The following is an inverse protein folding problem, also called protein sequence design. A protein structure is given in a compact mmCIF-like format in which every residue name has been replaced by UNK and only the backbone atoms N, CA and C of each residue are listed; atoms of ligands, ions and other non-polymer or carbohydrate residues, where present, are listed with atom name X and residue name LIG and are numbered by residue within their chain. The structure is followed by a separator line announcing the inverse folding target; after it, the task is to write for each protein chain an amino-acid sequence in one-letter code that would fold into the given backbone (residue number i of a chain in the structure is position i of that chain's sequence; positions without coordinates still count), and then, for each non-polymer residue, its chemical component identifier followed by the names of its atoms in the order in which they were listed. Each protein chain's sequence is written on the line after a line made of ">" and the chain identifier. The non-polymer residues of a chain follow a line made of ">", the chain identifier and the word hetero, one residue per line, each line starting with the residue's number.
data_IF_562017681720
#
_entry.id   IF_562017681720
#
_cell.length_a   1.000
_cell.length_b   1.000
_cell.length_c   1.000
_cell.angle_alpha   90.00
_cell.angle_beta   90.00
_cell.angle_gamma   90.00
#
_symmetry.space_group_name_H-M   'P 1'
#
loop_
_entity.id
_entity.type
_entity.pdbx_description
1 polymer ?
#
# COMPACT_ATOMS: atom_id res chain seq x y z
N UNK A 1 -14.27 -15.44 -3.57
CA UNK A 1 -14.36 -14.05 -3.26
C UNK A 1 -12.85 -12.87 -3.68
N UNK A 2 -13.78 -11.69 -4.50
CA UNK A 2 -12.59 -10.67 -4.75
C UNK A 2 -12.01 -10.10 -3.17
N UNK A 3 -12.55 -9.78 -2.56
CA UNK A 3 -12.03 -9.29 -1.51
C UNK A 3 -11.28 -10.17 -0.15
N UNK A 4 -11.47 -11.41 -0.51
CA UNK A 4 -10.56 -12.26 0.28
C UNK A 4 -9.19 -12.48 -0.52
N UNK A 5 -9.31 -12.60 -1.98
CA UNK A 5 -8.11 -12.52 -2.92
C UNK A 5 -7.47 -11.41 -2.96
N UNK A 6 -7.75 -10.45 -2.58
CA UNK A 6 -6.91 -8.97 -2.43
C UNK A 6 -6.17 -9.17 -1.09
N UNK A 7 -7.14 -9.57 -0.14
CA UNK A 7 -6.71 -9.48 1.12
C UNK A 7 -5.19 -10.57 1.46
N UNK A 8 -5.18 -11.41 0.82
CA UNK A 8 -4.53 -12.28 0.69
C UNK A 8 -3.37 -12.03 -0.11
N UNK A 9 -3.24 -11.27 -1.27
CA UNK A 9 -2.20 -10.73 -1.86
C UNK A 9 -1.32 -9.89 -1.12
N UNK A 10 -2.74 -8.81 0.00
CA UNK A 10 -1.60 -7.68 0.80
C UNK A 10 -0.57 -8.45 1.78
N UNK A 11 -1.38 -9.44 2.25
CA UNK A 11 -0.08 -10.38 3.32
C UNK A 11 0.68 -11.14 2.68
N UNK A 12 0.69 -11.50 1.29
CA UNK A 12 1.63 -12.31 1.00
C UNK A 12 2.93 -11.37 0.66
N UNK A 13 2.27 -10.09 -0.06
CA UNK A 13 3.50 -9.19 -0.43
C UNK A 13 4.50 -8.58 0.92
N UNK A 14 3.20 -8.15 1.61
CA UNK A 14 3.87 -7.56 3.06
C UNK A 14 4.78 -7.92 3.81
N UNK A 15 4.60 -10.02 3.80
CA UNK A 15 5.36 -11.01 4.22
C UNK A 15 6.90 -10.88 3.68
N UNK A 16 7.25 -10.92 2.20
CA UNK A 16 7.97 -10.78 1.65
C UNK A 16 8.89 -9.89 1.56
N UNK A 17 7.96 -8.60 1.82
CA UNK A 17 8.38 -7.42 2.06
C UNK A 17 9.45 -6.87 3.53
N UNK A 18 8.72 -7.58 4.37
CA UNK A 18 9.10 -7.56 5.77
C UNK A 18 10.31 -8.43 5.23
N UNK A 19 10.69 -9.91 4.70
CA UNK A 19 11.48 -10.58 4.76
C UNK A 19 13.22 -9.76 4.06
N UNK A 20 12.75 -9.49 2.87
CA UNK A 20 13.91 -8.66 1.65
C UNK A 20 14.40 -6.98 2.61
N UNK A 21 13.52 -6.59 3.74
CA UNK A 21 13.96 -5.21 4.11
C UNK A 21 14.58 -5.38 4.87
N UNK A 22 15.14 -6.95 5.88
CA UNK A 22 16.22 -7.79 6.66
C UNK A 22 17.73 -7.90 5.66
N UNK A 23 17.64 -7.68 4.76
CA UNK A 23 18.69 -8.35 3.69
C UNK A 23 18.84 -6.80 3.17
N UNK A 24 20.85 -7.08 2.68
CA UNK A 24 21.61 -5.94 2.09
C UNK A 24 20.94 -5.59 0.77
N UNK A 25 20.48 -4.16 0.89
CA UNK A 25 19.47 -3.60 0.11
C UNK A 25 20.69 -2.94 -0.87
N UNK A 26 22.31 -2.92 -0.68
CA UNK A 26 23.43 -2.87 -2.17
C UNK A 26 22.94 -3.86 -3.49
N UNK A 27 22.89 -5.09 -2.49
CA UNK A 27 22.54 -6.35 -3.67
C UNK A 27 21.65 -6.12 -4.87
N UNK A 28 21.81 -6.05 -6.06
CA UNK A 28 20.63 -5.57 -6.93
C UNK A 28 19.61 -6.27 -6.90
N UNK A 29 19.70 -7.75 -6.92
CA UNK A 29 18.58 -8.59 -7.02
C UNK A 29 17.50 -8.18 -5.23
N UNK A 30 17.84 -7.89 -4.39
CA UNK A 30 17.40 -7.88 -3.00
C UNK A 30 16.84 -6.09 -3.27
N UNK A 31 17.72 -5.53 -4.01
CA UNK A 31 16.74 -4.02 -3.87
C UNK A 31 15.42 -4.29 -4.82
N UNK A 32 15.59 -5.10 -6.17
CA UNK A 32 14.45 -4.98 -6.60
C UNK A 32 13.51 -5.78 -6.67
N UNK A 33 13.40 -7.24 -5.71
CA UNK A 33 12.95 -7.93 -5.30
C UNK A 33 11.90 -6.41 -4.19
N UNK A 34 12.27 -6.16 -3.08
CA UNK A 34 11.65 -5.45 -2.29
C UNK A 34 10.98 -4.61 -2.80
N UNK A 35 11.27 -3.75 -4.06
CA UNK A 35 11.08 -3.10 -4.22
C UNK A 35 9.41 -3.11 -5.26
N UNK A 36 9.47 -4.10 -5.80
CA UNK A 36 8.30 -4.90 -6.53
C UNK A 36 7.12 -5.57 -5.16
N UNK A 37 7.89 -6.12 -4.46
CA UNK A 37 7.00 -6.65 -3.36
C UNK A 37 6.16 -5.25 -2.61
N UNK A 38 7.04 -4.25 -2.33
CA UNK A 38 6.11 -2.81 -1.84
C UNK A 38 5.56 -2.47 -3.03
N UNK A 39 5.88 -2.33 -3.88
CA UNK A 39 4.88 -2.09 -4.96
C UNK A 39 3.30 -2.67 -5.60
N UNK A 40 3.61 -4.07 -5.14
CA UNK A 40 2.67 -4.95 -5.62
C UNK A 40 1.62 -4.88 -4.06
N UNK A 41 2.01 -4.72 -3.23
CA UNK A 41 1.36 -4.46 -1.68
C UNK A 41 0.75 -3.08 -1.70
N UNK A 42 1.36 -2.76 -2.54
CA UNK A 42 0.26 -0.81 -2.47
C UNK A 42 -0.58 -1.19 -3.38
N UNK A 43 -0.15 -1.59 -4.35
CA UNK A 43 -1.34 -1.63 -5.69
C UNK A 43 -2.48 -2.51 -4.82
N UNK A 44 -2.00 -3.43 -4.20
CA UNK A 44 -3.57 -3.96 -3.96
C UNK A 44 -4.25 -3.44 -2.84
N UNK A 45 -3.35 -2.66 -1.92
CA UNK A 45 -3.95 -1.80 -0.85
C UNK A 45 -5.06 -0.77 -1.36
N UNK A 46 -4.79 -0.38 -2.78
CA UNK A 46 -5.23 0.40 -3.53
C UNK A 46 -6.56 0.11 -3.87
N UNK A 47 -6.28 -1.51 -4.83
CA UNK A 47 -7.56 -1.98 -4.75
C UNK A 47 -8.77 -2.28 -3.86
N UNK A 48 -8.06 -2.42 -2.76
CA UNK A 48 -8.69 -3.06 -1.88
C UNK A 48 -10.05 -1.75 -0.92
N UNK A 49 -8.90 -0.30 -1.02
CA UNK A 49 -9.68 0.63 -1.01
C UNK A 49 -10.72 1.30 -1.71
N UNK A 50 -10.39 0.86 -2.96
CA UNK A 50 -11.59 1.19 -4.54
C UNK A 50 -12.55 0.52 -4.03
N UNK A 51 -12.78 -1.04 -3.72
CA UNK A 51 -13.50 -1.85 -3.53
C UNK A 51 -14.46 -1.56 -2.55
N UNK A 52 -13.75 -1.02 -1.41
CA UNK A 52 -14.62 -0.51 -0.05
C UNK A 52 -15.41 0.60 -0.57
N UNK A 53 -15.00 1.56 -1.22
CA UNK A 53 -15.71 2.84 -1.82
C UNK A 53 -17.07 2.42 -2.16
N UNK A 54 -16.67 1.71 -3.16
CA UNK A 54 -17.41 0.96 -4.06
C UNK A 54 -19.09 0.58 -3.27
N UNK A 55 -18.62 -0.62 -2.49
CA UNK A 55 -19.59 -1.07 -1.38
C UNK A 55 -19.94 -0.32 -0.48
N UNK A 56 -19.26 0.56 -0.47
CA UNK A 56 -19.97 1.49 1.00
C UNK A 56 -20.56 2.77 0.12
N UNK A 57 -21.03 2.74 -1.19
CA UNK A 57 -21.25 3.41 -2.20
C UNK A 57 -20.54 5.23 -1.23
N UNK A 58 -19.49 5.14 -1.01
CA UNK A 58 -18.84 6.77 -0.90
C UNK A 58 -18.78 7.72 -1.89
N UNK A 59 -18.43 7.57 -3.23
CA UNK A 59 -18.95 8.06 -4.27
C UNK A 59 -17.82 7.66 -5.32
N UNK A 60 -17.21 8.22 -6.28
CA UNK A 60 -16.31 7.96 -7.56
C UNK A 60 -15.17 8.68 -7.33
N UNK A 61 -14.24 7.85 -6.65
CA UNK A 61 -12.86 8.75 -6.94
C UNK A 61 -12.03 8.74 -7.93
N UNK A 62 -11.08 10.17 -8.38
CA UNK A 62 -10.71 10.22 -9.54
C UNK A 62 -9.18 10.39 -9.60
N UNK A 63 -8.90 9.94 -8.53
CA UNK A 63 -6.94 9.32 -7.52
C UNK A 63 -6.98 8.70 -6.82
N UNK A 64 -5.62 7.50 -6.54
CA UNK A 64 -5.65 7.02 -5.46
C UNK A 64 -5.54 7.36 -4.30
N UNK A 65 -4.83 9.11 -3.92
CA UNK A 65 -5.32 9.54 -3.28
C UNK A 65 -6.96 9.55 -2.64
N UNK A 66 -7.80 10.25 -3.56
CA UNK A 66 -8.58 10.22 -2.94
C UNK A 66 -9.98 9.19 -2.56
N UNK A 67 -9.45 8.16 -2.92
CA UNK A 67 -10.22 6.80 -2.46
C UNK A 67 -9.80 7.11 -1.17
N UNK A 68 -9.06 6.77 -0.75
CA UNK A 68 -8.54 6.87 0.79
C UNK A 68 -9.05 8.12 1.81
N UNK A 69 -8.73 9.61 0.82
CA UNK A 69 -9.54 10.32 1.40
C UNK A 69 -11.31 10.52 1.71
N UNK A 70 -11.91 9.72 0.78
CA UNK A 70 -13.42 9.18 0.95
C UNK A 70 -13.10 8.23 2.86
N UNK A 71 -12.71 7.30 3.01
CA UNK A 71 -12.40 6.86 4.07
C UNK A 71 -12.20 7.76 5.42
N UNK A 72 -10.87 8.24 4.83
CA UNK A 72 -10.71 8.94 5.91
C UNK A 72 -11.71 10.12 6.63
N UNK A 73 -12.92 10.86 4.91
CA UNK A 73 -13.60 11.60 5.57
C UNK A 73 -14.80 10.99 6.23
N UNK A 74 -14.99 9.59 6.21
CA UNK A 74 -16.24 9.11 6.59
C UNK A 74 -15.39 8.72 7.89
N UNK A 75 -14.08 8.23 8.56
CA UNK A 75 -14.03 8.45 9.74
C UNK A 75 -13.84 6.73 9.92
N UNK A 76 -12.87 6.55 8.75
CA UNK A 76 -13.42 4.88 9.17
C UNK A 76 -11.49 4.30 9.04
N UNK A 77 -10.64 5.31 8.60
CA UNK A 77 -9.16 5.46 8.56
C UNK A 77 -9.06 6.15 9.40
N UNK A 78 -7.75 6.37 10.62
CA UNK A 78 -7.09 7.56 11.25
C UNK A 78 -6.39 8.46 10.33
N UNK A 79 -6.21 9.54 10.98
CA UNK A 79 -5.60 10.86 10.33
C UNK A 79 -3.95 10.56 9.80
N UNK A 80 -3.23 9.21 10.95
CA UNK A 80 -2.37 9.23 10.82
C UNK A 80 -1.97 7.76 9.72
N UNK A 81 -2.68 7.05 9.64
CA UNK A 81 -3.04 6.09 8.63
C UNK A 81 -3.51 6.45 7.07
N UNK A 82 -4.43 7.83 6.74
CA UNK A 82 -4.14 8.66 5.83
C UNK A 82 -3.06 9.27 5.13
N UNK A 83 -2.51 9.40 6.43
CA UNK A 83 -0.98 10.40 5.96
C UNK A 83 -0.11 9.68 5.54
N UNK A 84 -0.36 8.47 6.27
CA UNK A 84 0.76 7.18 5.81
C UNK A 84 0.68 6.77 4.51
N UNK A 85 -0.55 6.48 4.01
CA UNK A 85 -1.05 5.87 3.05
C UNK A 85 -0.75 6.77 1.84
N UNK A 86 -1.00 8.03 2.28
CA UNK A 86 -0.37 9.28 0.95
C UNK A 86 1.10 9.02 0.42
N UNK A 87 1.89 9.03 1.65
CA UNK A 87 3.15 8.87 1.80
C UNK A 87 3.84 7.14 0.86
N UNK A 88 2.90 6.66 0.98
CA UNK A 88 2.91 5.08 0.55
C UNK A 88 2.54 5.13 -1.38
N UNK A 89 1.45 5.59 -1.55
CA UNK A 89 1.15 5.95 -3.11
C UNK A 89 1.99 7.20 -3.78
N UNK A 90 2.81 8.15 -3.18
CA UNK A 90 3.96 9.06 -3.46
C UNK A 90 4.99 7.75 -3.62
N UNK A 91 5.49 7.17 -3.03
CA UNK A 91 6.31 5.91 -3.70
C UNK A 91 6.27 5.00 -4.51
N UNK A 92 5.21 4.52 -4.18
CA UNK A 92 4.63 3.62 -5.08
C UNK A 92 4.83 4.57 -6.94
N UNK A 93 4.14 5.35 -6.74
CA UNK A 93 4.54 6.21 -7.89
C UNK A 93 5.60 6.72 -8.52
N UNK A 94 6.85 6.65 -7.49
CA UNK A 94 7.96 7.22 -7.83
C UNK A 94 8.53 5.75 -8.20
N UNK A 95 8.11 4.55 -7.91
CA UNK A 95 8.95 3.22 -8.68
C UNK A 95 7.88 3.00 -9.96
N UNK A 96 6.80 3.36 -10.05
CA UNK A 96 6.38 3.12 -11.09
C UNK A 96 6.45 3.87 -12.71
N UNK A 97 7.00 5.43 -11.98
CA UNK A 97 7.02 6.38 -13.23
C UNK A 97 8.56 6.65 -13.06
N UNK A 98 9.67 6.27 -12.51
CA UNK A 98 11.02 7.06 -12.10
C UNK A 98 11.79 6.10 -11.05
N UNK A 99 11.62 4.81 -11.55
CA UNK A 99 12.44 3.74 -10.76
C UNK A 99 13.59 3.85 -10.06
N UNK A 100 14.82 4.86 -11.10
CA UNK A 100 15.92 4.74 -11.34
C UNK A 100 16.38 5.58 -9.97
N UNK A 101 14.95 6.56 -9.42
CA UNK A 101 15.35 7.56 -8.15
C UNK A 101 14.77 7.01 -7.13
N UNK A 102 14.33 6.11 -6.90
CA UNK A 102 14.17 5.93 -5.43
C UNK A 102 15.44 5.11 -5.07
N UNK A 103 15.38 6.22 -3.42
CA UNK A 103 16.85 5.61 -2.81
C UNK A 103 16.71 4.38 -1.86
N UNK A 104 17.90 3.74 -1.64
CA UNK A 104 17.53 2.68 -0.48
C UNK A 104 17.26 2.74 1.00
N UNK A 105 17.07 4.00 1.33
CA UNK A 105 16.26 4.42 2.37
C UNK A 105 14.73 5.33 2.09
N UNK A 106 14.28 5.47 1.00
CA UNK A 106 13.08 5.39 0.74
C UNK A 106 12.62 4.46 0.43
N UNK A 107 13.00 3.30 -0.06
CA UNK A 107 12.70 1.90 -0.33
C UNK A 107 12.76 1.13 1.48
N UNK A 108 13.11 1.85 2.24
CA UNK A 108 13.26 0.98 3.34
C UNK A 108 12.37 1.55 4.70
N UNK A 109 12.32 2.85 4.29
CA UNK A 109 11.16 3.90 4.48
C UNK A 109 9.59 3.17 4.57
N UNK A 110 9.58 2.56 2.86
CA UNK A 110 8.74 2.25 2.11
C UNK A 110 8.22 0.70 2.76
N UNK A 111 9.11 0.33 3.23
CA UNK A 111 8.91 -1.40 3.44
C UNK A 111 7.93 -1.07 4.93
N UNK A 112 8.49 -0.13 5.70
CA UNK A 112 8.59 -0.06 7.30
C UNK A 112 6.89 0.59 7.23
N UNK A 113 6.48 1.52 6.41
CA UNK A 113 5.12 2.19 6.30
C UNK A 113 4.14 1.12 6.13
N UNK A 114 4.12 0.00 5.42
CA UNK A 114 3.15 -1.10 5.17
C UNK A 114 2.93 -1.45 6.08
N UNK A 115 2.81 -1.36 7.26
CA UNK A 115 1.90 -1.49 8.70
C UNK A 115 0.69 -0.82 8.65
N UNK A 116 1.16 1.00 8.00
CA UNK A 116 0.10 1.51 8.17
C UNK A 116 -1.39 1.00 7.22
N UNK A 117 -1.59 -0.18 7.03
CA UNK A 117 -2.74 -0.63 6.08
C UNK A 117 -2.96 -1.50 6.83
N UNK A 118 -2.81 -1.81 8.22
CA UNK A 118 -3.27 -2.56 8.97
C UNK A 118 -5.12 -2.22 8.99
N UNK A 119 -5.28 -0.55 9.04
CA UNK A 119 -6.52 0.09 9.59
C UNK A 119 -7.40 -0.45 8.34
N UNK A 120 -6.61 -0.22 7.15
CA UNK A 120 -7.72 -0.90 6.27
C UNK A 120 -8.03 -2.26 5.81
N UNK A 121 -7.04 -3.01 5.73
CA UNK A 121 -7.06 -4.06 6.09
C UNK A 121 -8.15 -4.54 6.69
N UNK A 122 -8.43 -4.48 8.30
CA UNK A 122 -9.48 -4.55 9.21
C UNK A 122 -11.01 -4.14 8.37
N UNK A 123 -10.75 -2.99 8.15
CA UNK A 123 -12.41 -2.69 7.21
C UNK A 123 -12.73 -3.85 6.33
N UNK A 124 -11.47 -4.10 5.22
CA UNK A 124 -11.82 -5.32 4.24
C UNK A 124 -12.43 -6.34 5.21
N UNK A 125 -11.87 -6.73 5.91
CA UNK A 125 -12.19 -8.11 6.69
C UNK A 125 -13.57 -8.56 7.42
N UNK A 126 -13.76 -7.27 7.66
CA UNK A 126 -15.20 -6.82 7.79
C UNK A 126 -16.33 -6.28 7.02
N UNK A 127 -16.11 -6.28 5.54
CA UNK A 127 -17.70 -5.95 4.14
C UNK A 127 -17.74 -7.20 4.20
#
# INVERSE_FOLDING_TARGET
>A
MRIASILSRIERHRKKAEELSKMDLSNYLVFNSLAMECFQAVNSAIELGETIVSEKNLGFPSSYKETFEFLYKEKMISKNTFECIKKLIFLRNLIAHEYYTISEEELKEMAKLLSCLDEVIEIGKNL
#
